data_IF_443480224410
#
_entry.id   IF_443480224410
#
_cell.length_a   1.000
_cell.length_b   1.000
_cell.length_c   1.000
_cell.angle_alpha   90.00
_cell.angle_beta   90.00
_cell.angle_gamma   90.00
#
_symmetry.space_group_name_H-M   'P 1'
#
loop_
_entity.id
_entity.type
_entity.pdbx_description
1 polymer ?
#
# COMPACT_ATOMS: atom_id res chain seq x y z
N UNK A 1 -30.38 15.67 40.94
CA UNK A 1 -30.00 14.64 40.11
C UNK A 1 -29.64 15.27 38.82
N UNK A 2 -28.15 14.96 38.39
CA UNK A 2 -28.11 15.48 37.02
C UNK A 2 -27.90 14.69 36.32
N UNK A 3 -28.89 14.94 35.05
CA UNK A 3 -29.73 13.63 33.75
C UNK A 3 -27.68 13.18 33.22
N UNK A 4 -27.21 11.99 33.80
CA UNK A 4 -26.13 12.11 33.20
C UNK A 4 -26.28 11.20 31.83
N UNK A 5 -27.28 12.01 30.48
CA UNK A 5 -26.83 12.23 29.43
C UNK A 5 -26.46 12.65 28.32
N UNK A 6 -25.11 12.68 27.52
CA UNK A 6 -24.78 13.89 27.17
C UNK A 6 -25.75 14.10 25.97
N UNK A 7 -25.81 15.87 26.51
CA UNK A 7 -26.33 17.15 25.34
C UNK A 7 -26.54 16.65 23.83
N UNK A 8 -27.66 16.66 23.35
CA UNK A 8 -28.05 16.20 21.92
C UNK A 8 -26.93 16.71 20.96
N UNK A 9 -25.93 17.04 19.82
CA UNK A 9 -25.69 17.84 19.67
C UNK A 9 -26.22 18.65 18.87
N UNK A 10 -26.35 19.68 17.85
CA UNK A 10 -26.44 20.23 17.09
C UNK A 10 -26.63 19.87 16.07
N UNK A 11 -27.47 19.77 14.53
CA UNK A 11 -27.46 19.17 13.21
C UNK A 11 -26.23 19.52 12.33
N UNK A 12 -26.32 20.91 12.58
CA UNK A 12 -25.09 21.77 11.90
C UNK A 12 -24.00 21.22 12.37
N UNK A 13 -23.61 20.98 14.13
CA UNK A 13 -22.24 20.56 14.19
C UNK A 13 -21.83 19.42 13.90
N UNK A 14 -22.85 18.03 13.53
CA UNK A 14 -22.95 17.15 12.96
C UNK A 14 -22.19 17.02 11.51
N UNK A 15 -22.94 17.92 10.84
CA UNK A 15 -22.64 17.81 9.39
C UNK A 15 -21.25 18.37 9.33
N UNK A 16 -21.68 19.81 9.93
CA UNK A 16 -19.40 20.33 10.23
C UNK A 16 -18.56 19.23 10.12
N UNK A 17 -18.42 18.32 10.97
CA UNK A 17 -17.81 17.14 11.68
C UNK A 17 -17.98 15.96 10.39
N UNK A 18 -19.24 15.58 9.62
CA UNK A 18 -19.28 14.81 8.72
C UNK A 18 -18.27 15.38 7.26
N UNK A 19 -18.75 16.40 7.29
CA UNK A 19 -17.91 17.65 5.75
C UNK A 19 -16.33 17.26 6.52
N UNK A 20 -16.00 18.32 7.20
CA UNK A 20 -14.28 17.56 7.51
C UNK A 20 -14.10 16.40 7.58
N UNK A 21 -14.51 15.14 8.29
CA UNK A 21 -14.31 13.79 7.95
C UNK A 21 -14.12 13.68 6.69
N UNK A 22 -15.01 13.81 5.68
CA UNK A 22 -15.14 13.32 4.25
C UNK A 22 -13.90 14.21 3.69
N UNK A 23 -13.56 15.36 3.50
CA UNK A 23 -12.34 16.14 3.38
C UNK A 23 -10.94 16.13 3.53
N UNK A 24 -10.95 14.91 4.88
CA UNK A 24 -9.81 13.88 5.28
C UNK A 24 -9.34 13.09 4.82
N UNK A 25 -10.71 12.51 4.58
CA UNK A 25 -10.64 11.14 3.96
C UNK A 25 -10.14 11.40 2.04
N UNK A 26 -10.98 12.03 1.36
CA UNK A 26 -10.35 12.61 0.15
C UNK A 26 -8.89 12.48 0.11
N UNK A 27 -8.41 13.74 1.17
CA UNK A 27 -7.03 14.03 0.88
C UNK A 27 -6.17 12.81 1.39
N UNK A 28 -6.38 11.95 2.10
CA UNK A 28 -5.62 10.60 2.69
C UNK A 28 -5.72 9.62 1.23
N UNK A 29 -7.04 9.71 0.47
CA UNK A 29 -7.01 8.92 -0.66
C UNK A 29 -6.14 9.35 -1.47
N UNK A 30 -5.76 10.50 -1.38
CA UNK A 30 -4.66 10.54 -2.68
C UNK A 30 -3.10 10.49 -2.51
N UNK A 31 -2.90 10.90 -1.01
CA UNK A 31 -1.44 10.46 -0.59
C UNK A 31 -1.72 8.45 -0.92
N UNK A 32 -2.68 7.94 -0.62
CA UNK A 32 -2.71 6.47 -0.42
C UNK A 32 -2.31 5.64 -1.66
N UNK A 33 -3.54 7.02 -3.05
CA UNK A 33 -2.99 6.68 -4.62
C UNK A 33 -1.46 6.78 -4.84
N UNK A 34 -0.99 8.03 -4.45
CA UNK A 34 0.06 8.03 -4.81
C UNK A 34 1.41 7.27 -4.20
N UNK A 35 1.57 6.82 -3.09
CA UNK A 35 2.07 5.95 -2.08
C UNK A 35 2.24 4.57 -3.08
N UNK A 36 1.17 4.05 -3.29
CA UNK A 36 0.39 2.90 -3.85
C UNK A 36 1.24 2.72 -5.64
N UNK A 37 1.38 3.82 -6.16
CA UNK A 37 1.89 4.05 -7.42
C UNK A 37 3.20 4.17 -7.11
N UNK A 38 3.95 4.66 -6.33
CA UNK A 38 5.55 4.91 -5.68
C UNK A 38 6.43 3.13 -5.69
N UNK A 39 5.26 2.86 -4.91
CA UNK A 39 5.93 1.24 -4.72
C UNK A 39 5.79 0.74 -6.39
N UNK A 40 4.99 0.65 -6.77
CA UNK A 40 4.25 0.27 -8.17
C UNK A 40 5.47 0.67 -9.00
N UNK A 41 6.29 1.47 -8.86
CA UNK A 41 7.51 2.12 -9.80
C UNK A 41 8.52 1.63 -9.49
N UNK A 42 8.64 1.89 -8.11
CA UNK A 42 10.00 1.00 -7.59
C UNK A 42 9.88 -0.49 -8.30
N UNK A 43 8.90 -0.63 -7.99
CA UNK A 43 9.11 -2.39 -8.45
C UNK A 43 9.25 -2.45 -9.80
N UNK A 44 8.96 -1.67 -10.75
CA UNK A 44 8.82 -1.63 -11.98
C UNK A 44 9.95 -1.80 -12.71
N UNK A 45 10.72 -0.59 -11.69
CA UNK A 45 12.16 -0.01 -12.44
C UNK A 45 13.00 -0.99 -11.59
N UNK A 46 12.85 -1.75 -10.80
CA UNK A 46 13.79 -2.87 -10.39
C UNK A 46 13.37 -4.22 -11.23
N UNK A 47 12.52 -4.69 -11.53
CA UNK A 47 12.36 -5.88 -12.49
C UNK A 47 13.08 -5.53 -14.29
N UNK A 48 12.60 -3.95 -14.95
CA UNK A 48 13.43 -3.63 -15.93
C UNK A 48 15.09 -3.53 -15.63
N UNK A 49 15.18 -3.56 -14.84
CA UNK A 49 16.97 -3.39 -14.74
C UNK A 49 17.57 -4.17 -14.11
N UNK A 50 16.67 -5.01 -13.37
CA UNK A 50 18.01 -6.77 -12.66
C UNK A 50 17.56 -8.00 -13.94
N UNK A 51 16.75 -7.78 -14.28
CA UNK A 51 16.42 -9.28 -15.56
C UNK A 51 17.77 -8.85 -16.06
N UNK A 52 17.94 -7.86 -17.22
CA UNK A 52 18.75 -8.02 -18.31
C UNK A 52 20.24 -7.94 -17.71
N UNK A 53 20.62 -7.44 -16.04
CA UNK A 53 22.10 -7.72 -15.59
C UNK A 53 21.90 -9.17 -15.57
N UNK A 54 20.68 -9.83 -15.25
CA UNK A 54 21.38 -11.39 -14.90
C UNK A 54 21.53 -12.03 -16.36
N UNK A 55 20.67 -11.57 -17.48
CA UNK A 55 20.26 -12.08 -18.60
C UNK A 55 21.92 -12.06 -19.31
N UNK A 56 22.97 -10.59 -18.99
CA UNK A 56 23.75 -10.13 -19.79
C UNK A 56 25.43 -11.19 -18.80
N UNK A 57 24.96 -11.25 -17.43
CA UNK A 57 25.91 -12.10 -16.48
C UNK A 57 25.77 -13.39 -17.08
N UNK A 58 24.44 -14.55 -17.62
CA UNK A 58 25.23 -15.63 -17.94
C UNK A 58 25.08 -15.69 -19.39
N UNK A 59 25.06 -14.58 -20.22
CA UNK A 59 25.68 -14.68 -21.38
C UNK A 59 26.81 -14.44 -21.44
N UNK A 60 27.87 -13.44 -20.90
CA UNK A 60 29.44 -13.12 -20.69
C UNK A 60 29.94 -14.12 -20.21
N UNK A 61 29.71 -14.68 -18.31
CA UNK A 61 30.42 -15.43 -17.84
C UNK A 61 29.51 -17.36 -18.16
N UNK A 62 28.95 -18.27 -19.31
CA UNK A 62 28.89 -19.15 -19.36
C UNK A 62 29.15 -20.16 -18.66
N UNK A 63 30.51 -20.10 -17.81
CA UNK A 63 31.25 -20.97 -17.63
C UNK A 63 31.12 -21.20 -15.85
N UNK A 64 30.45 -19.79 -15.46
CA UNK A 64 29.17 -19.89 -14.01
C UNK A 64 28.31 -20.30 -14.29
N UNK A 65 27.60 -20.76 -14.74
CA UNK A 65 26.03 -20.97 -14.53
C UNK A 65 25.69 -21.93 -13.83
N UNK A 66 25.28 -22.47 -13.11
CA UNK A 66 24.62 -23.71 -12.52
C UNK A 66 24.55 -25.06 -13.02
N UNK A 67 24.13 -24.99 -14.53
CA UNK A 67 24.07 -26.23 -15.60
C UNK A 67 25.21 -26.69 -16.20
N UNK A 68 26.71 -25.43 -15.90
CA UNK A 68 27.35 -26.09 -16.76
C UNK A 68 28.68 -25.88 -16.43
N UNK A 69 29.31 -25.16 -15.12
CA UNK A 69 30.03 -24.58 -14.92
C UNK A 69 30.78 -24.93 -13.86
N UNK A 70 32.15 -26.20 -13.80
CA UNK A 70 33.35 -26.21 -13.06
C UNK A 70 33.18 -24.59 -12.06
N UNK A 71 33.32 -24.46 -11.18
CA UNK A 71 33.50 -23.60 -10.15
C UNK A 71 34.80 -23.00 -10.05
N UNK A 72 35.99 -22.65 -11.08
CA UNK A 72 36.72 -22.17 -11.12
C UNK A 72 36.97 -20.86 -10.25
N UNK A 73 38.20 -20.61 -10.62
CA UNK A 73 38.86 -19.12 -9.95
C UNK A 73 37.94 -18.29 -10.66
N UNK A 74 36.93 -17.55 -9.77
CA UNK A 74 36.22 -15.94 -10.02
C UNK A 74 37.28 -14.88 -10.50
N UNK A 75 37.51 -14.78 -11.99
CA UNK A 75 38.37 -13.63 -11.75
C UNK A 75 37.48 -12.14 -11.46
N UNK A 76 38.74 -11.04 -11.71
CA UNK A 76 37.78 -9.64 -11.47
C UNK A 76 36.95 -9.28 -11.95
N UNK A 77 36.63 -9.52 -13.70
CA UNK A 77 35.26 -9.59 -14.39
C UNK A 77 34.03 -10.07 -13.34
N UNK A 78 33.96 -11.38 -13.55
CA UNK A 78 32.95 -11.90 -13.00
C UNK A 78 32.49 -11.49 -11.81
N UNK A 79 33.21 -11.31 -10.37
CA UNK A 79 33.13 -10.72 -9.41
C UNK A 79 32.46 -9.55 -9.05
N UNK A 80 32.75 -8.56 -10.61
CA UNK A 80 32.58 -7.39 -10.61
C UNK A 80 30.96 -6.89 -10.78
N UNK A 81 30.84 -8.07 -11.89
CA UNK A 81 29.43 -8.38 -12.49
C UNK A 81 28.51 -8.38 -11.29
N UNK A 82 28.51 -9.69 -10.54
CA UNK A 82 28.11 -10.58 -8.93
C UNK A 82 27.62 -9.17 -8.84
N UNK A 83 28.89 -8.09 -8.04
CA UNK A 83 29.05 -7.01 -7.18
C UNK A 83 27.88 -5.85 -7.67
N UNK A 84 27.67 -6.02 -9.36
CA UNK A 84 26.81 -5.06 -9.93
C UNK A 84 24.79 -5.95 -9.39
N UNK A 85 25.08 -6.81 -9.75
CA UNK A 85 23.58 -7.41 -9.14
C UNK A 85 23.41 -7.71 -8.13
N UNK A 86 24.00 -8.01 -6.80
CA UNK A 86 24.13 -7.62 -5.61
C UNK A 86 23.55 -6.29 -5.36
N UNK A 87 24.01 -5.40 -5.66
CA UNK A 87 23.41 -4.08 -5.82
C UNK A 87 21.60 -3.92 -5.72
N UNK A 88 21.16 -4.93 -6.41
CA UNK A 88 19.86 -5.16 -6.40
C UNK A 88 18.98 -5.63 -5.62
N UNK A 89 18.01 -4.91 -5.15
CA UNK A 89 17.31 -6.02 -4.11
C UNK A 89 16.65 -7.28 -4.58
N UNK A 90 16.38 -8.24 -4.30
CA UNK A 90 16.02 -9.38 -4.84
C UNK A 90 14.68 -9.36 -4.96
N UNK A 91 13.96 -10.70 -5.69
CA UNK A 91 12.58 -10.77 -4.76
C UNK A 91 11.84 -11.17 -4.23
N UNK A 92 12.39 -11.21 -2.97
CA UNK A 92 12.46 -11.12 -1.54
C UNK A 92 11.60 -9.80 -1.57
N UNK A 93 13.00 -8.70 -1.75
CA UNK A 93 12.56 -7.00 -1.60
C UNK A 93 10.78 -6.75 -2.14
N UNK A 94 10.22 -7.61 -3.17
CA UNK A 94 9.35 -7.90 -4.38
C UNK A 94 7.93 -8.05 -3.42
N UNK A 95 8.23 -9.39 -3.03
CA UNK A 95 6.73 -9.68 -1.96
C UNK A 95 7.23 -9.31 -0.65
N UNK A 96 8.31 -8.26 0.18
CA UNK A 96 8.12 -7.30 1.25
C UNK A 96 7.60 -5.92 0.35
N UNK A 97 7.69 -5.45 0.03
CA UNK A 97 7.53 -3.61 -0.53
C UNK A 97 6.22 -4.11 -1.34
N UNK A 98 5.66 -5.29 -2.09
CA UNK A 98 4.67 -5.17 -2.48
C UNK A 98 3.74 -5.97 -1.28
N UNK A 99 4.07 -6.84 -0.63
CA UNK A 99 2.71 -7.10 0.48
C UNK A 99 2.91 -5.64 1.55
N UNK A 100 4.17 -4.69 2.03
CA UNK A 100 3.90 -3.76 2.63
C UNK A 100 2.92 -2.64 2.15
N UNK A 101 2.77 -2.48 0.41
CA UNK A 101 2.38 -1.67 0.23
C UNK A 101 0.64 -1.84 -0.29
N UNK A 102 0.60 -3.13 -0.21
CA UNK A 102 -0.79 -3.88 -0.19
C UNK A 102 -1.86 -3.24 1.35
N UNK A 103 -1.11 -3.44 2.66
CA UNK A 103 -1.43 -3.88 4.06
C UNK A 103 -2.06 -2.50 4.03
N UNK A 104 -1.22 -1.50 4.07
CA UNK A 104 -1.76 0.25 4.69
C UNK A 104 -2.74 0.52 3.49
N UNK A 105 -2.84 -0.15 2.65
CA UNK A 105 -4.18 0.50 1.38
C UNK A 105 -5.17 -0.39 1.91
N UNK A 106 -5.19 -1.36 2.27
CA UNK A 106 -6.35 -2.53 2.39
C UNK A 106 -6.91 -1.99 4.09
N UNK A 107 -6.08 -1.58 4.81
CA UNK A 107 -6.56 -0.70 6.11
C UNK A 107 -7.19 0.11 5.97
N UNK A 108 -6.73 1.17 5.01
CA UNK A 108 -7.47 2.70 4.39
C UNK A 108 -8.56 2.31 3.92
N UNK A 109 -8.70 1.36 2.88
CA UNK A 109 -10.61 0.67 2.29
C UNK A 109 -10.99 0.80 3.30
N UNK A 110 -10.80 -0.20 4.59
CA UNK A 110 -11.51 -0.70 5.29
C UNK A 110 -11.93 0.11 6.26
N UNK A 111 -11.23 1.36 6.63
CA UNK A 111 -11.22 2.79 7.26
C UNK A 111 -12.79 3.48 7.01
N UNK A 112 -12.39 3.60 5.47
CA UNK A 112 -13.18 4.28 4.85
C UNK A 112 -14.37 4.00 4.83
N UNK A 113 -14.21 2.40 4.46
CA UNK A 113 -16.15 1.82 3.90
C UNK A 113 -17.17 1.98 5.14
N UNK A 114 -16.04 1.73 7.04
CA UNK A 114 -16.62 1.95 8.73
C UNK A 114 -17.08 3.34 7.93
N UNK A 115 -16.24 4.26 7.81
CA UNK A 115 -16.82 5.72 8.59
C UNK A 115 -17.94 5.81 7.43
N UNK A 116 -18.00 5.51 6.31
CA UNK A 116 -19.46 5.38 5.20
C UNK A 116 -20.68 4.78 5.99
N UNK A 117 -19.92 3.55 6.56
CA UNK A 117 -21.31 2.83 7.14
C UNK A 117 -21.99 3.66 8.45
N UNK A 118 -21.33 4.79 9.43
CA UNK A 118 -21.66 4.60 10.45
C UNK A 118 -21.98 6.34 9.52
N UNK A 119 -21.90 6.86 8.53
CA UNK A 119 -22.45 8.13 8.20
C UNK A 119 -23.94 7.90 7.91
N UNK A 120 -24.18 7.17 7.44
CA UNK A 120 -25.74 6.51 6.77
C UNK A 120 -26.67 6.42 8.37
N UNK A 121 -25.70 5.81 9.42
CA UNK A 121 -26.73 6.15 10.69
C UNK A 121 -27.37 6.64 11.07
N UNK A 122 -27.44 7.70 11.47
CA UNK A 122 -27.93 9.28 12.08
C UNK A 122 -29.53 9.01 11.26
N UNK A 123 -29.30 9.15 9.52
CA UNK A 123 -30.83 9.22 8.95
C UNK A 123 -31.43 7.91 9.37
N UNK A 124 -30.63 7.10 9.58
CA UNK A 124 -31.71 6.19 9.94
C UNK A 124 -31.98 5.23 10.81
N UNK A 125 -31.59 5.98 11.99
CA UNK A 125 -32.27 6.24 13.61
C UNK A 125 -33.36 6.99 13.03
N UNK A 126 -33.18 8.58 12.52
CA UNK A 126 -34.38 9.71 12.14
C UNK A 126 -35.31 8.84 11.44
N UNK A 127 -35.44 8.28 10.97
CA UNK A 127 -36.70 7.46 10.24
C UNK A 127 -36.92 6.40 11.17
N UNK A 128 -36.20 5.65 12.19
CA UNK A 128 -37.50 4.67 12.68
C UNK A 128 -37.78 5.65 14.00
N UNK A 129 -37.27 6.67 14.96
CA UNK A 129 -37.79 7.38 15.42
C UNK A 129 -39.29 8.34 15.18
N UNK A 130 -39.04 8.96 14.09
CA UNK A 130 -40.33 9.25 13.25
C UNK A 130 -41.34 8.70 13.25
N UNK A 131 -41.37 7.16 12.46
CA UNK A 131 -42.21 5.91 13.03
C UNK A 131 -42.91 5.26 14.22
N UNK A 132 -41.82 5.56 15.20
CA UNK A 132 -41.99 5.33 16.22
C UNK A 132 -42.87 6.26 17.38
N UNK A 133 -43.16 7.67 16.18
CA UNK A 133 -43.96 8.62 16.70
C UNK A 133 -45.34 8.73 16.77
N UNK A 134 -45.70 7.93 15.29
CA UNK A 134 -46.90 7.79 14.68
C UNK A 134 -47.50 6.17 15.12
#
# INVERSE_FOLDING_TARGET
MASEYPDRKSIAEIESTIGSIKKMLMVSAIFAAVGYLLVGAAIFFELTSFHPLLENYFTQFPDTSLAGGSGGTRGAAVNSALAEIHKWPSTLLWLKLGGVGHIPLGIFISLAAIVRALSIMPHRLSYEMERAQE
#
